data_IF_887960688084
#
_entry.id   IF_887960688084
#
_cell.length_a   1.000
_cell.length_b   1.000
_cell.length_c   1.000
_cell.angle_alpha   90.00
_cell.angle_beta   90.00
_cell.angle_gamma   90.00
#
_symmetry.space_group_name_H-M   'P 1'
#
loop_
_entity.id
_entity.type
_entity.pdbx_description
1 polymer ?
#
# COMPACT_ATOMS: atom_id res chain seq x y z
N UNK A 1 10.05 14.84 10.37
CA UNK A 1 9.63 14.15 11.71
C UNK A 1 8.42 13.89 11.47
N UNK A 2 7.80 13.16 12.15
CA UNK A 2 6.42 12.70 12.52
C UNK A 2 5.91 11.91 13.57
N UNK A 3 5.21 13.34 14.43
CA UNK A 3 4.63 12.81 15.95
C UNK A 3 4.29 11.18 16.19
N UNK A 4 3.53 10.78 15.11
CA UNK A 4 2.42 9.89 15.11
C UNK A 4 3.14 8.30 14.76
N UNK A 5 4.43 8.47 14.50
CA UNK A 5 6.01 7.44 14.94
C UNK A 5 6.00 6.76 15.63
N UNK A 6 6.27 8.17 17.03
CA UNK A 6 7.05 7.92 18.33
C UNK A 6 6.62 6.91 19.43
N UNK A 7 5.27 6.87 19.29
CA UNK A 7 4.63 5.54 20.06
C UNK A 7 5.32 4.17 19.76
N UNK A 8 5.65 3.99 18.05
CA UNK A 8 5.71 3.03 17.97
C UNK A 8 7.50 2.61 18.33
N UNK A 9 8.35 4.05 17.96
CA UNK A 9 9.46 3.88 18.20
C UNK A 9 10.10 3.57 19.69
N UNK A 10 9.31 4.33 20.41
CA UNK A 10 9.05 4.40 21.89
C UNK A 10 8.47 2.70 22.50
N UNK A 11 7.49 2.21 21.80
CA UNK A 11 7.93 0.62 22.09
C UNK A 11 8.89 -0.11 21.89
N UNK A 12 9.82 0.37 21.11
CA UNK A 12 11.01 -0.50 20.53
C UNK A 12 11.49 -0.73 19.44
N UNK A 13 10.43 -0.38 18.30
CA UNK A 13 9.68 -0.63 17.01
C UNK A 13 11.04 0.47 15.79
N UNK A 14 11.42 -0.18 15.27
CA UNK A 14 12.37 0.78 13.81
C UNK A 14 11.42 1.15 13.00
N UNK A 15 11.29 2.67 12.56
CA UNK A 15 10.56 3.03 11.71
C UNK A 15 11.49 3.16 10.17
N UNK A 16 11.46 2.42 9.44
CA UNK A 16 12.47 2.67 7.82
C UNK A 16 11.47 3.31 6.86
N UNK A 17 11.85 4.43 6.67
CA UNK A 17 11.61 4.80 5.22
C UNK A 17 12.30 4.67 4.16
N UNK A 18 11.54 4.68 3.30
CA UNK A 18 12.11 3.88 1.67
C UNK A 18 12.47 5.63 0.94
N UNK A 19 13.46 5.58 0.06
CA UNK A 19 13.06 6.62 -1.08
C UNK A 19 13.42 6.06 -2.14
N UNK A 20 12.26 5.65 -2.97
CA UNK A 20 11.68 4.47 -3.84
C UNK A 20 12.20 5.36 -5.43
N UNK A 21 12.49 4.72 -6.74
CA UNK A 21 12.17 5.58 -7.80
C UNK A 21 10.78 5.47 -8.20
N UNK A 22 10.24 6.95 -8.79
CA UNK A 22 9.22 7.40 -9.07
C UNK A 22 8.76 8.45 -7.54
N UNK A 23 9.40 8.32 -6.89
CA UNK A 23 10.06 9.95 -5.93
C UNK A 23 10.41 11.32 -6.52
N UNK A 24 10.48 11.64 -5.79
CA UNK A 24 11.32 13.02 -6.25
C UNK A 24 12.92 13.35 -5.82
N UNK A 25 12.93 12.72 -4.82
CA UNK A 25 14.31 13.06 -3.26
C UNK A 25 15.50 13.17 -4.26
N UNK A 26 15.86 12.43 -5.49
CA UNK A 26 17.00 12.75 -6.37
C UNK A 26 16.84 13.47 -7.89
N UNK A 27 15.44 13.96 -8.06
CA UNK A 27 15.10 14.55 -9.33
C UNK A 27 14.13 14.12 -9.88
N UNK A 28 13.63 14.57 -11.24
CA UNK A 28 13.20 14.64 -12.33
C UNK A 28 13.62 13.09 -12.78
N UNK A 29 14.67 12.52 -12.89
CA UNK A 29 15.13 11.17 -13.69
C UNK A 29 14.50 10.33 -12.69
N UNK A 30 14.84 10.58 -11.19
CA UNK A 30 14.40 9.37 -10.25
C UNK A 30 12.75 9.39 -10.33
N UNK A 31 12.15 10.13 -10.38
CA UNK A 31 10.58 10.42 -10.66
C UNK A 31 10.17 9.63 -11.73
N UNK A 32 10.78 9.79 -13.26
CA UNK A 32 10.47 9.29 -14.79
C UNK A 32 10.38 7.71 -14.14
N UNK A 33 12.11 7.07 -13.75
CA UNK A 33 12.28 5.81 -13.23
C UNK A 33 11.18 5.00 -12.79
N UNK A 34 10.44 5.87 -12.16
CA UNK A 34 9.09 5.04 -11.53
C UNK A 34 7.67 5.09 -11.90
N UNK A 35 7.22 5.60 -13.29
CA UNK A 35 6.15 6.04 -14.16
C UNK A 35 5.71 5.13 -15.14
N UNK A 36 4.48 5.11 -15.56
CA UNK A 36 4.13 4.43 -16.73
C UNK A 36 4.89 2.72 -16.48
N UNK A 37 4.85 2.35 -18.04
CA UNK A 37 6.09 1.10 -17.95
C UNK A 37 7.06 0.96 -17.29
N UNK A 38 7.78 1.92 -16.59
CA UNK A 38 9.14 1.49 -15.23
C UNK A 38 8.15 1.58 -13.86
N UNK A 39 7.01 1.62 -13.81
CA UNK A 39 6.03 1.39 -12.68
C UNK A 39 6.62 0.20 -11.44
N UNK A 40 6.90 -0.88 -12.52
CA UNK A 40 7.59 -1.78 -11.63
C UNK A 40 8.63 -1.70 -10.92
N UNK A 41 9.69 -0.57 -11.44
CA UNK A 41 10.78 -0.49 -10.57
C UNK A 41 10.83 0.30 -9.09
N UNK A 42 9.28 1.11 -8.66
CA UNK A 42 8.51 0.90 -7.80
C UNK A 42 8.80 0.09 -6.56
N UNK A 43 8.25 -1.03 -7.14
CA UNK A 43 7.82 -2.44 -6.06
C UNK A 43 9.48 -3.16 -6.32
N UNK A 44 10.37 -3.09 -6.83
CA UNK A 44 11.30 -3.83 -7.42
C UNK A 44 12.18 -3.22 -5.83
N UNK A 45 12.51 -1.55 -5.78
CA UNK A 45 12.98 -0.74 -4.81
C UNK A 45 12.84 -1.62 -3.31
N UNK A 46 11.44 -1.49 -2.92
CA UNK A 46 10.89 -1.37 -2.00
C UNK A 46 10.90 -3.00 -1.34
N UNK A 47 10.89 -4.17 -2.71
CA UNK A 47 11.58 -5.46 -2.30
C UNK A 47 12.73 -5.41 -1.79
N UNK A 48 13.54 -4.86 -2.68
CA UNK A 48 15.15 -4.85 -2.46
C UNK A 48 15.36 -4.58 -1.09
N UNK A 49 14.58 -2.88 -0.81
CA UNK A 49 14.68 -2.39 0.47
C UNK A 49 14.18 -3.74 1.95
N UNK A 50 13.37 -4.57 1.88
CA UNK A 50 12.82 -4.87 2.79
C UNK A 50 13.84 -6.40 3.04
N UNK A 51 14.42 -6.79 1.76
CA UNK A 51 15.63 -8.06 1.61
C UNK A 51 16.72 -7.37 2.42
N UNK A 52 16.95 -6.01 1.76
CA UNK A 52 18.55 -5.41 2.62
C UNK A 52 18.15 -5.60 4.39
N UNK A 53 17.15 -5.14 4.54
CA UNK A 53 16.47 -5.16 6.38
C UNK A 53 16.60 -6.09 6.67
N UNK A 54 16.29 -7.32 5.91
CA UNK A 54 16.36 -9.10 6.58
C UNK A 54 17.92 -9.30 6.54
N UNK A 55 18.23 -9.66 5.39
CA UNK A 55 20.00 -9.68 5.66
C UNK A 55 20.98 -8.90 6.19
N UNK A 56 20.54 -8.01 6.53
CA UNK A 56 21.69 -7.60 7.64
C UNK A 56 21.41 -7.53 8.66
N UNK A 57 20.38 -8.27 9.47
CA UNK A 57 19.76 -8.45 10.72
C UNK A 57 18.85 -6.74 11.25
N UNK A 58 18.52 -6.12 10.55
CA UNK A 58 17.77 -5.26 10.96
C UNK A 58 16.51 -5.64 11.62
N UNK A 59 15.91 -6.78 10.63
CA UNK A 59 14.25 -6.87 11.16
C UNK A 59 14.11 -8.85 10.53
N UNK A 60 13.26 -9.16 10.35
CA UNK A 60 12.94 -10.40 9.89
C UNK A 60 11.30 -10.68 9.09
N UNK A 61 11.17 -11.37 8.13
CA UNK A 61 9.96 -11.93 7.62
C UNK A 61 8.44 -11.94 8.78
N UNK A 62 9.10 -12.19 10.16
CA UNK A 62 8.31 -12.35 11.40
C UNK A 62 7.89 -10.76 11.91
N UNK A 63 8.66 -10.00 11.47
CA UNK A 63 9.00 -8.96 12.51
C UNK A 63 8.56 -7.44 11.54
N UNK A 64 8.81 -7.55 10.24
CA UNK A 64 8.43 -6.66 8.92
C UNK A 64 6.98 -6.48 8.60
N UNK A 65 6.77 -5.44 9.05
CA UNK A 65 5.66 -4.52 8.88
C UNK A 65 5.74 -3.67 7.37
N UNK A 66 5.09 -3.38 6.16
CA UNK A 66 4.59 -2.82 5.08
C UNK A 66 3.30 -1.99 5.32
N UNK A 67 3.72 -0.36 5.38
CA UNK A 67 2.84 0.41 5.51
C UNK A 67 2.90 1.60 4.60
N UNK A 68 1.48 2.10 3.79
CA UNK A 68 1.89 2.88 3.02
C UNK A 68 0.65 3.60 2.31
N UNK A 69 0.55 5.15 2.03
CA UNK A 69 -1.07 5.88 1.74
C UNK A 69 -1.09 6.18 0.34
N UNK A 70 -2.34 6.12 -0.51
CA UNK A 70 -2.62 6.77 -1.83
C UNK A 70 -2.07 5.63 -2.44
N UNK A 71 -1.16 6.48 -3.39
CA UNK A 71 -0.14 5.75 -3.99
C UNK A 71 0.85 4.75 -3.43
N UNK A 72 1.02 5.29 -2.21
CA UNK A 72 1.84 4.51 -1.42
C UNK A 72 1.18 3.16 -0.96
N UNK A 73 -0.26 3.11 -1.02
CA UNK A 73 -1.03 1.76 -0.66
C UNK A 73 -1.22 1.22 -1.78
N UNK A 74 -1.19 1.57 -2.96
CA UNK A 74 -0.82 1.18 -4.17
C UNK A 74 0.67 0.09 -4.22
N UNK A 75 1.30 0.77 -3.88
CA UNK A 75 3.09 -0.21 -3.44
C UNK A 75 2.49 -1.11 -2.58
N UNK A 76 1.98 -0.97 -1.46
CA UNK A 76 1.69 -1.81 -0.33
C UNK A 76 1.05 -3.32 -0.44
N UNK A 77 -0.27 -2.72 -1.65
CA UNK A 77 -1.10 -3.83 -2.32
C UNK A 77 0.01 -4.88 -3.54
N UNK A 78 0.12 -3.92 -4.02
CA UNK A 78 1.61 -4.62 -4.83
C UNK A 78 2.48 -5.73 -4.74
N UNK A 79 3.11 -5.25 -3.73
CA UNK A 79 4.23 -5.78 -3.02
C UNK A 79 3.45 -6.96 -2.29
N UNK A 80 2.78 -7.05 -1.34
CA UNK A 80 2.49 -7.93 -1.43
C UNK A 80 1.88 -9.06 -1.64
N UNK A 81 1.48 -8.65 -2.94
CA UNK A 81 0.95 -9.88 -4.43
C UNK A 81 2.25 -10.06 -4.87
N UNK A 82 3.48 -9.76 -4.67
CA UNK A 82 4.64 -10.52 -5.42
C UNK A 82 5.61 -10.87 -4.56
N UNK A 83 5.16 -10.35 -3.53
CA UNK A 83 6.07 -11.14 -2.03
C UNK A 83 5.79 -11.11 -0.76
N UNK A 84 4.65 -11.87 -0.65
CA UNK A 84 3.95 -12.30 0.75
C UNK A 84 4.36 -12.79 1.59
N UNK A 85 6.05 -13.70 1.52
CA UNK A 85 6.60 -14.19 2.37
C UNK A 85 7.64 -12.33 2.95
N UNK A 86 7.87 -11.88 2.45
CA UNK A 86 8.97 -10.83 3.56
C UNK A 86 8.13 -10.29 4.46
N UNK A 87 6.76 -10.20 4.60
CA UNK A 87 6.20 -9.15 5.80
C UNK A 87 4.97 -10.16 6.91
N UNK A 88 5.15 -9.80 7.85
CA UNK A 88 4.30 -10.21 8.85
C UNK A 88 3.10 -9.32 8.80
N UNK A 89 2.81 -8.15 8.33
CA UNK A 89 1.91 -7.15 8.61
C UNK A 89 1.74 -6.60 7.58
N UNK A 90 0.24 -5.69 6.99
CA UNK A 90 0.29 -4.80 5.58
C UNK A 90 -0.34 -4.54 5.67
N UNK A 91 -0.20 -2.64 5.96
CA UNK A 91 -1.55 -1.20 6.08
C UNK A 91 -1.92 -0.52 4.68
N UNK A 92 -2.11 -1.42 3.72
CA UNK A 92 -2.24 -0.11 2.63
C UNK A 92 -3.41 0.77 2.89
N UNK A 93 -3.18 1.82 2.72
CA UNK A 93 -4.38 2.98 2.96
C UNK A 93 -4.51 3.77 2.08
N UNK A 94 -6.49 4.11 1.58
CA UNK A 94 -6.39 4.70 1.09
C UNK A 94 -6.06 4.12 -0.58
N UNK A 95 -5.82 3.74 -0.92
CA UNK A 95 -4.98 3.35 -1.66
C UNK A 95 -5.43 2.56 -3.40
N UNK A 96 -4.66 3.13 -4.27
CA UNK A 96 -5.51 2.77 -6.10
C UNK A 96 -5.25 1.65 -5.99
N UNK A 97 -6.15 0.48 -5.78
CA UNK A 97 -6.18 -0.70 -6.05
C UNK A 97 -6.57 -1.69 -7.28
N UNK A 98 -7.34 -0.70 -7.81
CA UNK A 98 -8.13 -0.96 -9.53
C UNK A 98 -7.28 -0.22 -10.38
N UNK A 99 -6.01 -0.97 -10.89
CA UNK A 99 -5.48 0.19 -12.20
C UNK A 99 -5.64 -0.06 -13.27
N UNK A 100 -6.70 -0.96 -13.49
CA UNK A 100 -7.42 -0.95 -15.37
C UNK A 100 -8.38 0.15 -15.15
N UNK A 101 -8.99 0.87 -13.92
CA UNK A 101 -10.58 1.59 -13.74
C UNK A 101 -10.26 2.98 -13.36
N UNK A 102 -9.03 2.87 -12.57
CA UNK A 102 -8.59 4.48 -11.90
C UNK A 102 -8.81 5.64 -12.45
N UNK A 103 -9.00 5.78 -13.48
CA UNK A 103 -8.50 6.79 -14.78
C UNK A 103 -10.07 7.56 -14.67
N UNK A 104 -10.67 6.36 -14.42
CA UNK A 104 -12.69 6.06 -14.12
C UNK A 104 -13.58 6.96 -13.43
N UNK A 105 -12.41 6.60 -12.45
CA UNK A 105 -12.92 7.39 -10.76
C UNK A 105 -12.11 9.10 -10.63
N UNK A 106 -13.36 9.60 -10.31
CA UNK A 106 -13.14 11.15 -9.48
C UNK A 106 -11.98 12.06 -10.40
N UNK A 107 -11.06 12.10 -10.05
CA UNK A 107 -10.04 12.68 -10.07
C UNK A 107 -8.93 12.10 -10.68
N UNK A 108 -8.75 10.31 -10.84
CA UNK A 108 -8.23 9.59 -11.09
C UNK A 108 -7.60 9.44 -12.93
N UNK A 109 -8.28 10.21 -13.75
CA UNK A 109 -8.11 10.89 -14.64
C UNK A 109 -6.15 11.63 -15.08
N UNK A 110 -6.56 12.48 -13.77
CA UNK A 110 -5.20 13.12 -13.78
C UNK A 110 -3.87 12.68 -13.41
N UNK A 111 -3.60 11.40 -13.16
CA UNK A 111 -2.92 10.42 -12.87
C UNK A 111 -2.15 10.00 -13.68
N UNK A 112 -3.02 10.33 -15.05
CA UNK A 112 -2.64 9.37 -16.14
C UNK A 112 -1.11 9.53 -16.85
N UNK A 113 -0.60 11.18 -16.32
CA UNK A 113 0.62 11.24 -16.87
C UNK A 113 1.64 10.90 -15.79
N UNK A 114 1.42 9.88 -14.28
CA UNK A 114 2.71 9.14 -14.29
C UNK A 114 1.93 7.62 -13.84
N UNK A 115 1.06 7.13 -14.39
CA UNK A 115 0.50 5.65 -14.38
C UNK A 115 0.20 5.39 -16.25
N UNK A 116 -0.37 6.01 -17.52
CA UNK A 116 -0.89 5.55 -18.68
C UNK A 116 -2.67 5.30 -18.06
N UNK A 117 -2.67 4.81 -18.92
CA UNK A 117 -4.29 3.75 -18.69
C UNK A 117 -3.96 2.95 -19.35
N UNK A 118 -5.24 2.11 -19.05
CA UNK A 118 -5.68 0.65 -19.60
C UNK A 118 -6.08 0.80 -21.29
N UNK A 119 -6.43 1.64 -21.55
CA UNK A 119 -7.11 2.59 -22.84
C UNK A 119 -5.82 2.65 -23.75
N UNK A 120 -4.92 3.46 -23.30
CA UNK A 120 -3.78 4.15 -24.39
C UNK A 120 -3.54 2.72 -25.17
N UNK A 121 -3.06 1.69 -25.18
CA UNK A 121 -2.66 0.45 -25.74
C UNK A 121 -2.27 -0.55 -25.16
N UNK A 122 -2.51 -1.50 -25.68
CA UNK A 122 -2.05 -2.97 -25.41
C UNK A 122 -1.03 -3.11 -24.57
N UNK A 123 0.74 -2.75 -24.50
CA UNK A 123 1.21 -2.73 -23.68
C UNK A 123 0.92 -1.85 -22.44
N UNK A 124 0.35 -0.81 -22.48
CA UNK A 124 0.16 -0.19 -20.99
C UNK A 124 -0.90 -0.73 -20.41
N UNK A 125 -1.93 -1.36 -21.22
CA UNK A 125 -3.17 -2.32 -20.30
C UNK A 125 -2.03 -3.19 -19.86
N UNK A 126 -1.00 -4.51 -20.28
CA UNK A 126 -0.72 -5.94 -19.87
C UNK A 126 0.72 -4.65 -18.63
N UNK A 127 0.99 -3.59 -18.68
CA UNK A 127 2.19 -3.02 -17.61
C UNK A 127 0.92 -3.22 -16.65
N UNK A 128 -0.13 -1.97 -16.64
CA UNK A 128 -1.30 -1.83 -15.11
C UNK A 128 -1.43 -3.33 -14.70
N UNK A 129 -2.30 -4.26 -15.67
CA UNK A 129 -2.31 -5.44 -15.19
C UNK A 129 -1.58 -6.01 -14.31
N UNK A 130 -0.32 -6.06 -14.41
CA UNK A 130 0.66 -7.09 -14.01
C UNK A 130 1.05 -6.75 -12.88
N UNK A 131 0.48 -5.66 -12.32
CA UNK A 131 0.96 -4.84 -10.76
C UNK A 131 -0.23 -4.25 -9.96
N UNK A 132 -1.74 -4.27 -10.84
CA UNK A 132 -2.73 -3.99 -10.28
C UNK A 132 -3.20 -4.96 -9.45
N UNK A 133 -3.25 -4.24 -7.71
CA UNK A 133 -3.45 -4.78 -6.59
C UNK A 133 -4.38 -5.92 -6.73
N UNK A 134 -5.37 -5.47 -7.28
CA UNK A 134 -7.09 -6.47 -7.25
C UNK A 134 -7.18 -7.18 -8.14
N UNK A 135 -6.20 -7.45 -9.19
CA UNK A 135 -6.30 -8.53 -10.34
C UNK A 135 -5.26 -9.34 -9.94
N UNK A 136 -4.37 -9.06 -9.44
CA UNK A 136 -3.58 -9.89 -8.67
C UNK A 136 -3.15 -11.17 -7.39
N UNK A 137 -4.33 -10.87 -6.81
CA UNK A 137 -4.62 -11.64 -5.92
C UNK A 137 -4.50 -12.77 -6.05
N UNK A 138 -3.78 -13.86 -5.71
CA UNK A 138 -3.46 -15.34 -5.57
C UNK A 138 -4.16 -16.11 -5.06
N UNK A 139 -4.99 -17.53 -4.57
CA UNK A 139 -5.46 -17.92 -4.21
C UNK A 139 -4.57 -19.35 -3.70
N UNK A 140 -4.38 -19.90 -3.12
CA UNK A 140 -3.33 -21.06 -2.19
C UNK A 140 -1.62 -20.47 -1.80
N UNK A 141 -1.93 -18.98 -1.93
CA UNK A 141 -0.70 -18.13 -1.26
C UNK A 141 -1.01 -17.21 0.08
N UNK A 142 -0.06 -18.00 0.81
CA UNK A 142 -0.44 -17.32 2.56
C UNK A 142 0.65 -15.91 2.53
N UNK A 143 -0.44 -14.63 2.30
CA UNK A 143 -0.73 -13.40 2.34
C UNK A 143 0.06 -13.39 4.10
N UNK A 144 0.31 -12.07 4.36
CA UNK A 144 0.78 -11.16 5.55
C UNK A 144 -0.93 -11.36 6.20
N UNK A 145 -0.81 -10.42 7.83
CA UNK A 145 -2.13 -9.72 7.72
C UNK A 145 -2.40 -8.52 7.07
N UNK A 146 -3.61 -8.82 6.88
CA UNK A 146 -4.01 -7.27 5.84
C UNK A 146 -4.69 -6.20 6.61
N UNK A 147 -3.81 -4.78 7.07
CA UNK A 147 -5.78 -4.32 7.27
C UNK A 147 -5.78 -2.81 6.07
N UNK A 148 -6.59 -2.77 5.13
CA UNK A 148 -6.85 -1.73 4.72
C UNK A 148 -7.59 -0.99 5.22
N UNK A 149 -6.82 0.20 4.98
CA UNK A 149 -8.09 1.38 5.16
C UNK A 149 -8.74 2.82 4.68
N UNK A 150 -9.51 3.09 4.31
CA UNK A 150 -10.61 3.80 3.23
C UNK A 150 -11.37 4.93 4.04
N UNK A 151 -12.00 6.01 3.65
CA UNK A 151 -12.72 6.77 4.04
C UNK A 151 -14.49 6.18 3.35
N UNK A 152 -15.57 7.24 3.66
CA UNK A 152 -16.36 7.28 2.57
C UNK A 152 -16.72 8.30 1.79
N UNK A 153 -16.59 9.56 2.53
CA UNK A 153 -16.05 10.63 1.67
C UNK A 153 -14.36 10.95 0.96
N UNK A 154 -13.74 9.85 0.77
CA UNK A 154 -12.48 10.12 -0.29
C UNK A 154 -13.08 10.03 -1.37
N UNK A 155 -12.59 11.86 -1.68
CA UNK A 155 -13.42 11.91 -3.05
C UNK A 155 -11.81 11.77 -4.27
N UNK A 156 -11.08 11.25 -3.21
CA UNK A 156 -9.65 11.50 -4.43
C UNK A 156 -9.28 10.21 -5.23
N UNK A 157 -9.05 9.26 -3.76
CA UNK A 157 -9.08 7.48 -4.09
C UNK A 157 -10.24 7.25 -3.62
N UNK A 158 -11.08 7.26 -4.09
CA UNK A 158 -12.28 6.42 -4.13
C UNK A 158 -12.69 5.46 -2.94
N UNK A 159 -13.35 5.36 -2.47
CA UNK A 159 -13.39 4.07 -1.52
C UNK A 159 -13.83 2.93 -2.19
N UNK A 160 -14.28 2.81 -3.08
CA UNK A 160 -14.17 1.86 -4.01
C UNK A 160 -13.56 0.52 -4.29
N UNK A 161 -12.12 1.34 -4.61
CA UNK A 161 -10.82 0.52 -4.73
C UNK A 161 -10.45 -0.17 -3.34
N UNK A 162 -10.57 0.39 -2.20
CA UNK A 162 -10.27 -0.48 -1.13
C UNK A 162 -11.44 -1.49 -0.82
N UNK A 163 -13.19 -1.22 -1.00
CA UNK A 163 -13.83 -2.08 -0.57
C UNK A 163 -13.94 -3.62 -2.04
N UNK A 164 -13.32 -2.77 -3.28
CA UNK A 164 -13.04 -4.11 -4.14
C UNK A 164 -11.74 -5.18 -3.89
N UNK A 165 -10.69 -4.45 -3.43
CA UNK A 165 -9.87 -5.29 -2.68
C UNK A 165 -9.86 -6.21 -1.75
N UNK A 166 -10.51 -5.10 -0.50
CA UNK A 166 -11.22 -5.87 0.31
C UNK A 166 -11.51 -7.53 0.29
N UNK A 167 -12.63 -7.16 -0.32
CA UNK A 167 -13.70 -8.35 -0.85
C UNK A 167 -12.89 -9.06 -1.33
N UNK A 168 -12.28 -9.12 -2.33
CA UNK A 168 -11.49 -10.49 -3.13
C UNK A 168 -10.46 -10.77 -2.53
N UNK A 169 -9.86 -10.09 -1.39
CA UNK A 169 -8.57 -10.75 -0.17
C UNK A 169 -9.99 -11.81 0.34
N UNK A 170 -10.56 -11.04 0.91
CA UNK A 170 -12.01 -12.03 1.96
C UNK A 170 -12.11 -13.10 1.14
N UNK A 171 -12.52 -12.84 0.08
CA UNK A 171 -13.36 -14.16 -0.76
C UNK A 171 -12.26 -14.90 -1.69
N UNK A 172 -10.80 -14.84 -1.46
CA UNK A 172 -9.38 -15.82 -2.04
C UNK A 172 -9.07 -17.00 -0.35
N UNK A 173 -8.27 -17.98 -1.06
CA UNK A 173 -7.68 -18.72 -0.04
C UNK A 173 -6.38 -18.11 0.06
N UNK A 174 -6.25 -17.34 1.23
CA UNK A 174 -4.95 -16.25 1.07
C UNK A 174 -4.32 -16.84 2.50
N UNK A 175 -4.61 -17.88 3.28
CA UNK A 175 -4.50 -18.22 4.74
C UNK A 175 -4.94 -17.61 5.44
N UNK A 176 -4.74 -17.89 6.87
CA UNK A 176 -5.19 -17.68 7.68
C UNK A 176 -5.21 -16.49 8.83
N UNK A 177 -4.77 -15.35 8.41
CA UNK A 177 -3.77 -14.46 8.60
C UNK A 177 -4.67 -13.34 8.63
N UNK A 178 -5.50 -12.70 8.84
CA UNK A 178 -6.47 -11.63 9.21
C UNK A 178 -7.00 -10.77 8.03
N UNK A 179 -7.52 -10.30 7.26
CA UNK A 179 -8.00 -9.77 6.10
C UNK A 179 -9.39 -8.34 6.17
N UNK A 180 -9.00 -8.13 7.14
CA UNK A 180 -9.60 -6.79 7.57
C UNK A 180 -10.16 -5.62 6.57
N UNK A 181 -10.68 -4.54 6.84
CA UNK A 181 -11.26 -3.27 6.09
C UNK A 181 -11.90 -2.40 7.52
N UNK A 182 -10.41 -1.16 7.77
CA UNK A 182 -10.82 -0.07 8.61
C UNK A 182 -11.58 0.67 7.47
N UNK A 183 -12.73 1.78 7.31
CA UNK A 183 -13.70 2.34 7.54
C UNK A 183 -13.96 3.39 8.40
N UNK A 184 -13.38 4.62 8.32
CA UNK A 184 -13.56 5.99 8.40
C UNK A 184 -15.13 6.48 7.97
N UNK A 185 -16.08 6.89 8.88
CA UNK A 185 -17.35 7.06 7.77
C UNK A 185 -17.65 8.63 7.86
N UNK A 186 -16.88 9.05 8.51
CA UNK A 186 -16.97 10.95 8.61
C UNK A 186 -15.66 11.42 7.76
N UNK A 187 -14.36 10.94 7.61
CA UNK A 187 -13.27 11.49 6.85
C UNK A 187 -13.30 11.43 5.31
N UNK A 188 -12.70 12.17 4.59
CA UNK A 188 -12.17 12.16 3.11
C UNK A 188 -10.59 11.51 2.91
N UNK A 189 -9.81 11.88 2.02
CA UNK A 189 -8.78 11.09 1.90
C UNK A 189 -7.35 11.34 2.57
N UNK A 190 -7.89 12.19 4.18
CA UNK A 190 -6.73 13.02 4.77
C UNK A 190 -6.51 14.26 5.14
N UNK A 191 -6.42 14.87 4.11
CA UNK A 191 -6.61 16.69 4.64
C UNK A 191 -7.71 16.74 5.23
N UNK A 192 -7.73 17.79 6.39
CA UNK A 192 -8.60 18.13 7.33
C UNK A 192 -9.23 17.67 8.06
N UNK A 193 -8.73 16.21 8.69
CA UNK A 193 -9.16 15.15 9.73
C UNK A 193 -8.63 15.92 11.10
N UNK A 194 -9.84 15.85 11.75
CA UNK A 194 -9.79 15.94 13.28
C UNK A 194 -8.62 15.29 13.86
N UNK A 195 -7.82 16.14 14.62
CA UNK A 195 -6.94 15.22 15.50
C UNK A 195 -7.09 13.86 16.29
N UNK A 196 -8.32 14.04 16.97
CA UNK A 196 -8.91 12.68 17.55
C UNK A 196 -9.05 11.71 16.66
N UNK A 197 -9.70 11.78 15.48
CA UNK A 197 -9.30 10.90 14.77
C UNK A 197 -8.21 10.47 13.65
N UNK A 198 -7.28 11.33 13.65
CA UNK A 198 -6.06 11.25 13.57
C UNK A 198 -5.46 10.04 14.29
N UNK A 199 -5.50 10.23 15.60
CA UNK A 199 -4.93 9.38 16.95
C UNK A 199 -5.64 8.04 16.72
N UNK A 200 -7.40 8.08 16.63
CA UNK A 200 -7.77 6.92 16.58
C UNK A 200 -7.43 5.95 15.62
N UNK A 201 -7.18 6.11 14.85
CA UNK A 201 -6.42 5.54 13.29
C UNK A 201 -5.35 5.36 13.36
N UNK A 202 -4.43 6.42 14.01
CA UNK A 202 -2.71 5.68 13.82
C UNK A 202 -2.89 4.56 15.42
N UNK A 203 -3.89 4.87 16.16
CA UNK A 203 -3.47 3.71 17.61
C UNK A 203 -4.56 2.24 16.59
N UNK A 204 -5.42 2.53 15.70
CA UNK A 204 -5.75 1.02 15.35
C UNK A 204 -4.55 0.61 14.37
N UNK A 205 -3.87 1.14 13.45
CA UNK A 205 -2.87 0.78 12.76
C UNK A 205 -1.97 0.17 13.64
N UNK A 206 -1.17 0.75 14.48
CA UNK A 206 0.04 0.59 15.31
C UNK A 206 -0.42 -0.50 16.37
N UNK A 207 -1.63 -0.60 16.28
CA UNK A 207 -2.22 -2.05 17.16
C UNK A 207 -2.26 -2.92 16.61
N UNK A 208 -2.97 -3.09 15.14
CA UNK A 208 -2.87 -4.11 14.23
C UNK A 208 -1.43 -4.31 13.71
N UNK A 209 -0.05 -3.82 13.34
CA UNK A 209 0.97 -3.99 13.41
C UNK A 209 1.77 -4.55 14.48
N UNK A 210 1.79 -3.74 15.75
CA UNK A 210 2.11 -4.58 16.96
C UNK A 210 1.71 -5.50 16.93
N UNK A 211 0.69 -6.35 16.83
CA UNK A 211 -0.45 -7.35 17.28
C UNK A 211 0.19 -9.20 16.30
N UNK A 212 0.68 -8.14 15.19
CA UNK A 212 0.82 -8.97 13.99
C UNK A 212 2.42 -9.26 13.92
N UNK A 213 3.44 -8.65 14.05
CA UNK A 213 4.86 -8.90 14.07
C UNK A 213 4.98 -9.58 15.16
N UNK A 214 4.79 -9.93 15.57
CA UNK A 214 5.20 -10.98 17.51
C UNK A 214 6.23 -10.35 17.63
N UNK A 215 6.50 -9.65 18.76
CA UNK A 215 7.48 -9.56 19.89
C UNK A 215 7.71 -10.90 20.31
#
# INVERSE_FOLDING_TARGET
FSTSRLPFIESGGIYAQMNLRGGNEYGEEWHIAGTKLQKQNVFDDCIACAEYLIENGYSSPKHLALQGGSNGGLLVGAVVNQRPDLFAAAVPQVGVMDMLRYHLFTIGWNWASDYGTSEDNKEMFEALYAYSPLHNIQNDVNYPAIMVTTAYHDDRVVPAHSFKYAAALQAAQTGDNPKIIRIDSKAGHGAGKPISKVIEEQADVYSFIMYNVRY
#
